data_IF_829211184182
#
_entry.id   IF_829211184182
#
_cell.length_a   1.000
_cell.length_b   1.000
_cell.length_c   1.000
_cell.angle_alpha   90.00
_cell.angle_beta   90.00
_cell.angle_gamma   90.00
#
_symmetry.space_group_name_H-M   'P 1'
#
loop_
_entity.id
_entity.type
_entity.pdbx_description
1 polymer ?
#
# COMPACT_ATOMS: atom_id res chain seq x y z
N UNK A 1 25.64 -7.01 3.72
CA UNK A 1 24.97 -6.51 2.86
C UNK A 1 24.01 -5.75 2.78
N UNK A 2 24.53 -4.19 2.40
CA UNK A 2 23.40 -3.48 2.63
C UNK A 2 22.21 -3.87 1.63
N UNK A 3 21.05 -4.20 2.23
CA UNK A 3 19.90 -4.00 1.09
C UNK A 3 19.76 -2.54 0.65
N UNK A 4 19.62 -2.34 -0.51
CA UNK A 4 19.44 -0.85 -1.36
C UNK A 4 18.22 -0.41 -0.29
N UNK A 5 18.37 1.02 -0.09
CA UNK A 5 17.34 1.66 0.34
C UNK A 5 15.75 1.85 -0.58
N UNK A 6 15.12 0.83 0.13
CA UNK A 6 13.97 1.21 -0.87
C UNK A 6 13.32 2.45 -1.13
N UNK A 7 12.78 2.94 -1.41
CA UNK A 7 12.79 4.39 -1.91
C UNK A 7 11.28 4.44 -0.95
N UNK A 8 10.43 3.26 -1.31
CA UNK A 8 9.22 3.70 -0.70
C UNK A 8 8.71 1.84 -0.18
N UNK A 9 7.93 2.32 1.01
CA UNK A 9 7.60 0.80 1.65
C UNK A 9 5.77 0.82 2.33
N UNK A 10 5.18 0.31 1.60
CA UNK A 10 3.86 0.04 2.40
C UNK A 10 3.64 -1.26 3.45
N UNK A 11 3.44 -0.88 4.29
CA UNK A 11 3.65 -2.01 5.41
C UNK A 11 1.66 -2.29 5.85
N UNK A 12 1.06 -3.32 5.28
CA UNK A 12 -0.14 -3.63 4.99
C UNK A 12 -0.57 -4.98 6.59
N UNK A 13 -1.51 -4.45 7.59
CA UNK A 13 -2.17 -5.02 8.60
C UNK A 13 -3.58 -6.03 7.79
N UNK A 14 -3.26 -7.19 7.41
CA UNK A 14 -4.78 -7.57 6.97
C UNK A 14 -5.31 -8.63 8.48
N UNK A 15 -6.12 -8.19 9.32
CA UNK A 15 -6.53 -9.57 10.40
C UNK A 15 -5.51 -9.97 11.27
N UNK A 16 -4.73 -9.08 11.47
CA UNK A 16 -3.59 -9.84 12.38
C UNK A 16 -2.13 -10.57 11.64
N UNK A 17 -2.48 -10.30 10.48
CA UNK A 17 -1.30 -10.70 9.63
C UNK A 17 -0.37 -9.33 8.68
N UNK A 18 0.46 -9.43 8.63
CA UNK A 18 1.32 -8.15 8.52
C UNK A 18 2.23 -8.55 6.71
N UNK A 19 2.18 -7.70 6.01
CA UNK A 19 2.91 -7.66 5.01
C UNK A 19 3.59 -6.11 4.66
N UNK A 20 4.48 -6.53 4.15
CA UNK A 20 5.48 -5.38 3.93
C UNK A 20 5.41 -5.70 1.78
N UNK A 21 5.31 -4.39 1.31
CA UNK A 21 5.07 -3.97 -0.07
C UNK A 21 6.47 -3.12 0.10
N UNK A 22 7.38 -2.74 -1.00
CA UNK A 22 8.37 -2.35 -1.19
C UNK A 22 8.79 -2.16 -2.38
N UNK A 23 8.90 -0.82 -2.76
CA UNK A 23 9.66 -0.43 -4.60
C UNK A 23 10.47 0.63 -4.40
N UNK A 24 11.19 0.60 -5.51
CA UNK A 24 12.22 2.26 -5.89
C UNK A 24 11.32 3.05 -6.37
N UNK A 25 10.09 3.32 -6.90
CA UNK A 25 9.13 4.34 -7.42
C UNK A 25 8.04 4.38 -6.48
N UNK A 26 7.31 5.47 -6.73
CA UNK A 26 5.99 5.83 -6.50
C UNK A 26 5.43 4.86 -7.18
N UNK A 27 5.26 5.29 -8.36
CA UNK A 27 4.16 4.63 -9.02
C UNK A 27 4.16 3.03 -8.70
N UNK A 28 5.91 2.64 -9.19
CA UNK A 28 6.13 1.05 -8.68
C UNK A 28 4.87 0.32 -7.38
N UNK A 29 5.23 1.58 -6.28
CA UNK A 29 4.96 0.67 -4.92
C UNK A 29 3.13 0.51 -5.13
N UNK A 30 2.39 1.57 -5.40
CA UNK A 30 0.89 1.71 -5.78
C UNK A 30 0.86 0.70 -6.71
N UNK A 31 0.62 0.06 -7.66
CA UNK A 31 0.95 -0.85 -8.31
C UNK A 31 0.73 -1.98 -7.64
N UNK A 32 2.14 -2.67 -6.99
CA UNK A 32 1.98 -3.56 -6.40
C UNK A 32 1.03 -3.45 -5.02
N UNK A 33 0.84 -2.48 -4.22
CA UNK A 33 -0.08 -2.48 -3.54
C UNK A 33 -1.43 -2.62 -3.44
N UNK A 34 -1.72 -2.25 -4.78
CA UNK A 34 -3.27 -2.18 -5.20
C UNK A 34 -3.40 -3.48 -5.67
N UNK A 35 -2.67 -4.34 -6.30
CA UNK A 35 -2.80 -5.54 -6.63
C UNK A 35 -2.65 -6.41 -5.13
N UNK A 36 -1.85 -6.34 -4.34
CA UNK A 36 -2.32 -6.62 -3.04
C UNK A 36 -3.54 -6.69 -2.61
N UNK A 37 -3.96 -5.01 -2.62
CA UNK A 37 -5.65 -4.78 -2.13
C UNK A 37 -6.62 -5.77 -2.53
N UNK A 38 -6.51 -5.75 -4.18
CA UNK A 38 -7.58 -6.56 -4.79
C UNK A 38 -7.50 -7.87 -4.59
N UNK A 39 -6.16 -8.78 -4.11
CA UNK A 39 -6.37 -9.85 -3.56
C UNK A 39 -7.02 -10.31 -1.78
N UNK A 40 -6.92 -9.16 -1.54
CA UNK A 40 -6.89 -8.93 0.19
C UNK A 40 -8.81 -8.67 -0.02
N UNK A 41 -8.99 -8.11 -0.76
CA UNK A 41 -10.55 -7.46 -0.42
C UNK A 41 -11.53 -8.36 -0.91
N UNK A 42 -11.10 -9.73 -1.35
CA UNK A 42 -11.86 -11.19 -1.87
C UNK A 42 -12.22 -11.89 -0.32
N UNK A 43 -11.19 -11.34 0.64
CA UNK A 43 -11.51 -11.32 1.88
C UNK A 43 -12.55 -11.02 3.31
N UNK A 44 -13.24 -11.25 3.51
CA UNK A 44 -13.70 -10.50 4.91
C UNK A 44 -12.96 -9.89 5.87
N UNK A 45 -11.83 -9.17 5.84
CA UNK A 45 -11.40 -8.74 6.78
C UNK A 45 -10.77 -6.86 6.71
N UNK A 46 -10.71 -6.70 8.26
CA UNK A 46 -10.01 -5.13 7.95
C UNK A 46 -8.46 -5.11 7.72
N UNK A 47 -8.51 -4.17 6.33
CA UNK A 47 -7.44 -3.75 6.34
C UNK A 47 -6.78 -2.53 6.97
N UNK A 48 -5.54 -2.63 7.45
CA UNK A 48 -5.19 -1.37 7.64
C UNK A 48 -3.72 -0.82 7.18
N UNK A 49 -2.97 0.41 6.87
CA UNK A 49 -1.66 0.23 6.44
C UNK A 49 -0.71 1.52 6.60
N UNK A 50 0.59 1.63 6.92
CA UNK A 50 1.11 2.27 6.82
C UNK A 50 2.47 2.61 5.82
N UNK A 51 2.41 4.06 5.53
CA UNK A 51 3.42 4.01 4.07
C UNK A 51 5.19 4.55 4.61
N UNK A 52 5.91 3.97 4.80
CA UNK A 52 7.35 4.68 4.80
C UNK A 52 7.94 4.80 3.92
N UNK A 53 8.32 6.37 3.65
CA UNK A 53 8.96 6.90 2.55
C UNK A 53 9.42 8.47 2.94
N UNK A 54 11.20 9.17 2.39
CA UNK A 54 11.38 9.90 2.95
C UNK A 54 10.54 11.38 2.57
N UNK A 55 9.62 10.82 1.71
CA UNK A 55 9.09 12.05 0.91
C UNK A 55 7.95 12.17 1.23
N UNK A 56 7.75 13.18 2.01
CA UNK A 56 5.93 13.35 2.80
C UNK A 56 5.00 13.74 1.57
N UNK A 57 5.46 14.19 0.55
CA UNK A 57 4.79 14.61 -0.52
C UNK A 57 4.24 13.49 -1.43
N UNK A 58 5.38 12.05 -1.72
CA UNK A 58 5.33 11.59 -2.08
C UNK A 58 4.12 10.18 -1.35
N UNK A 59 4.82 10.35 -0.04
CA UNK A 59 3.65 9.54 0.93
C UNK A 59 2.38 10.17 0.84
N UNK A 60 1.64 11.46 0.75
CA UNK A 60 0.43 11.80 0.60
C UNK A 60 0.06 11.30 -0.67
N UNK A 61 1.13 11.46 -1.81
CA UNK A 61 0.10 10.56 -2.98
C UNK A 61 -0.35 9.40 -2.64
N UNK A 62 0.64 8.71 -2.39
CA UNK A 62 0.56 7.24 -2.21
C UNK A 62 -0.81 6.68 -1.58
N UNK A 63 -0.68 7.30 -0.36
CA UNK A 63 -2.34 7.64 0.87
C UNK A 63 -3.25 7.80 0.17
N UNK A 64 -3.26 8.75 -0.87
CA UNK A 64 -4.04 9.60 -1.66
C UNK A 64 -4.80 8.05 -2.89
N UNK A 65 -4.05 7.80 -3.19
CA UNK A 65 -4.15 6.42 -4.10
C UNK A 65 -4.80 5.34 -4.07
N UNK A 66 -3.93 4.92 -2.73
CA UNK A 66 -4.71 4.01 -2.00
C UNK A 66 -5.74 3.76 -1.66
N UNK A 67 -6.15 5.08 -0.88
CA UNK A 67 -7.48 5.21 -0.29
C UNK A 67 -8.53 5.08 -1.09
N UNK A 68 -8.22 5.99 -2.88
CA UNK A 68 -9.11 6.04 -4.23
C UNK A 68 -9.51 4.26 -4.35
N UNK A 69 -8.65 3.59 -4.45
CA UNK A 69 -8.02 2.65 -4.68
C UNK A 69 -9.18 1.81 -3.75
N UNK A 70 -9.03 1.70 -2.58
CA UNK A 70 -9.74 1.11 -1.15
C UNK A 70 -11.46 1.66 -1.73
N UNK A 71 -11.66 2.44 -1.74
CA UNK A 71 -13.14 3.34 -1.93
C UNK A 71 -13.69 2.46 -3.38
N UNK A 72 -13.47 2.50 -4.24
CA UNK A 72 -13.49 1.58 -5.56
C UNK A 72 -13.71 0.37 -5.55
N UNK A 73 -12.99 -0.56 -4.43
CA UNK A 73 -13.03 -1.87 -3.93
C UNK A 73 -14.28 -1.85 -3.18
N UNK A 74 -14.73 -1.01 -2.61
CA UNK A 74 -15.78 -1.17 -1.48
C UNK A 74 -17.20 -1.06 -2.46
N UNK A 75 -16.85 -0.45 -3.78
CA UNK A 75 -17.96 0.06 -4.95
C UNK A 75 -18.90 1.43 -4.56
N UNK A 76 -17.86 2.25 -3.70
CA UNK A 76 -17.94 3.82 -3.25
C UNK A 76 -17.55 4.38 -4.64
N UNK A 77 -18.24 5.13 -5.09
CA UNK A 77 -17.52 6.57 -6.31
C UNK A 77 -16.87 7.29 -4.83
#
# INVERSE_FOLDING_TARGET
>A
MRRPARDFAVRIDFGGQETVVEACTERGLCLLAEAFFRELYARPCKVTYTIECQDDGAGRRIAAYLGDVWLELLGTP
#
